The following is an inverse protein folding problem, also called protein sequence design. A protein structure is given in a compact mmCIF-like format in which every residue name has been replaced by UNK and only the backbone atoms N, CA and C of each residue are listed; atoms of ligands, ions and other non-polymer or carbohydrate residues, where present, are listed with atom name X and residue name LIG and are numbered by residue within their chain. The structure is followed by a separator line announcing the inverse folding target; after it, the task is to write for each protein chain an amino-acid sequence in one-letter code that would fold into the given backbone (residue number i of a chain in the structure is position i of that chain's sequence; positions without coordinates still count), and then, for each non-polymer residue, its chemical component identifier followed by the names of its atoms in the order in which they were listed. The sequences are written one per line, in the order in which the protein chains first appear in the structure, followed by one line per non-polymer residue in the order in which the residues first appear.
data_IF_978012601937
#
_entry.id   IF_978012601937
#
_cell.length_a   1.000
_cell.length_b   1.000
_cell.length_c   1.000
_cell.angle_alpha   90.00
_cell.angle_beta   90.00
_cell.angle_gamma   90.00
#
_symmetry.space_group_name_H-M   'P 1'
#
loop_
_entity.id
_entity.type
_entity.pdbx_description
1 polymer ?
#
# COMPACT_ATOMS: atom_id res chain seq x y z
N UNK A 1 -20.53 -5.39 17.69
CA UNK A 1 -20.02 -3.98 17.71
C UNK A 1 -18.80 -4.13 17.89
N UNK A 2 -17.78 -3.24 16.68
CA UNK A 2 -16.40 -3.28 16.14
C UNK A 2 -15.58 -1.86 17.16
N UNK A 3 -14.77 -2.30 18.02
CA UNK A 3 -14.47 -1.13 18.71
C UNK A 3 -13.24 -0.54 18.18
N UNK A 4 -13.05 -0.27 17.26
CA UNK A 4 -11.77 0.10 15.97
C UNK A 4 -12.87 0.89 15.36
N UNK A 5 -13.92 0.75 14.85
CA UNK A 5 -15.35 1.37 14.39
C UNK A 5 -15.49 2.83 15.39
N UNK A 6 -15.66 2.47 16.33
CA UNK A 6 -15.87 3.72 17.24
C UNK A 6 -14.84 4.82 17.89
N UNK A 7 -13.10 4.37 17.26
CA UNK A 7 -12.07 4.91 17.51
C UNK A 7 -12.51 5.99 16.61
N UNK A 8 -12.58 7.22 17.22
CA UNK A 8 -12.25 8.77 15.69
C UNK A 8 -10.92 8.52 15.09
N UNK A 9 -10.56 9.46 14.27
CA UNK A 9 -9.85 9.28 12.89
C UNK A 9 -9.35 10.56 13.50
N UNK A 10 -8.31 11.25 13.96
CA UNK A 10 -7.34 12.21 14.08
C UNK A 10 -6.76 13.16 13.01
N UNK A 11 -7.48 13.79 12.46
CA UNK A 11 -7.08 14.90 11.30
C UNK A 11 -5.98 15.88 11.38
N UNK A 12 -4.38 15.53 11.65
CA UNK A 12 -3.48 16.46 11.96
C UNK A 12 -3.51 17.32 10.88
N UNK A 13 -2.95 18.68 11.83
CA UNK A 13 -2.71 19.59 11.04
C UNK A 13 -2.14 20.28 9.43
N UNK A 14 -2.65 20.81 8.69
CA UNK A 14 -2.32 20.64 7.50
C UNK A 14 -2.82 19.92 6.41
N UNK A 15 -3.82 19.53 6.76
CA UNK A 15 -4.92 18.15 6.27
C UNK A 15 -6.23 18.48 5.84
N UNK A 16 -6.33 18.94 4.60
CA UNK A 16 -8.19 19.29 4.55
C UNK A 16 -8.88 18.00 3.93
N UNK A 17 -9.77 17.97 4.53
CA UNK A 17 -11.02 16.77 4.19
C UNK A 17 -12.38 17.36 3.49
N UNK A 18 -12.30 17.04 2.71
CA UNK A 18 -14.04 17.54 2.07
C UNK A 18 -14.60 16.14 2.39
N UNK A 19 -15.98 16.74 2.34
CA UNK A 19 -17.02 15.12 2.56
C UNK A 19 -18.18 15.99 1.66
N UNK A 20 -18.52 15.17 0.79
CA UNK A 20 -19.66 14.89 -0.16
C UNK A 20 -20.62 14.14 -0.51
N UNK A 21 -21.60 13.90 0.78
CA UNK A 21 -22.41 12.43 0.62
C UNK A 21 -21.69 11.78 1.24
N UNK A 22 -21.36 10.69 0.52
CA UNK A 22 -20.80 9.75 0.46
C UNK A 22 -19.24 9.57 0.02
N UNK A 23 -18.84 10.46 -1.04
CA UNK A 23 -17.66 10.83 -1.29
C UNK A 23 -17.00 11.80 -0.39
N UNK A 24 -15.68 11.04 -0.29
CA UNK A 24 -14.48 11.71 0.84
C UNK A 24 -13.43 12.01 -0.14
N UNK A 25 -12.36 13.26 -0.16
CA UNK A 25 -11.20 14.00 -0.86
C UNK A 25 -10.88 14.29 0.56
N UNK A 26 -9.31 13.28 0.49
CA UNK A 26 -8.00 14.04 2.00
C UNK A 26 -7.12 14.55 1.25
N UNK A 27 -6.86 15.46 1.44
CA UNK A 27 -5.56 16.63 1.05
C UNK A 27 -4.08 16.52 1.97
N UNK A 28 -3.43 16.94 1.49
CA UNK A 28 -2.32 16.90 2.28
C UNK A 28 -0.97 17.10 2.03
N UNK A 29 0.19 17.36 2.30
CA UNK A 29 1.48 17.82 1.61
C UNK A 29 1.85 16.74 0.44
N UNK A 30 1.25 15.49 0.69
CA UNK A 30 2.04 14.46 -0.21
C UNK A 30 1.03 14.15 -1.43
N UNK A 31 -0.26 15.06 -1.69
CA UNK A 31 -1.27 14.76 -2.52
C UNK A 31 -2.64 14.83 -2.00
N UNK A 32 -3.40 14.58 -2.97
CA UNK A 32 -4.73 14.43 -2.49
C UNK A 32 -5.22 12.56 -2.97
N UNK A 33 -6.38 12.22 -1.80
CA UNK A 33 -6.97 10.93 -2.34
C UNK A 33 -8.64 11.01 -1.97
N UNK A 34 -9.03 10.11 -2.74
CA UNK A 34 -10.66 10.14 -2.77
C UNK A 34 -10.79 8.79 -2.66
N UNK A 35 -12.31 8.77 -2.29
CA UNK A 35 -12.88 7.48 -2.21
C UNK A 35 -14.53 7.56 -1.43
N UNK A 36 -15.01 6.65 -2.40
CA UNK A 36 -16.49 6.56 -1.85
C UNK A 36 -16.48 5.93 -0.71
N UNK A 37 -17.54 6.82 -0.51
CA UNK A 37 -17.78 5.35 1.78
C UNK A 37 -18.87 4.56 1.08
N UNK A 38 -19.00 3.89 2.12
CA UNK A 38 -19.97 2.40 1.24
C UNK A 38 -21.21 3.12 2.57
N UNK A 39 -22.71 3.14 1.18
CA UNK A 39 -23.71 3.47 1.82
C UNK A 39 -24.27 2.97 3.45
N UNK A 40 -24.12 1.81 4.00
CA UNK A 40 -23.80 1.47 4.90
C UNK A 40 -23.29 2.60 6.24
N UNK A 41 -22.38 3.12 5.86
CA UNK A 41 -21.65 3.86 6.82
C UNK A 41 -21.55 5.11 6.78
N UNK A 42 -22.09 5.64 8.36
CA UNK A 42 -22.21 7.38 7.91
C UNK A 42 -20.94 7.92 8.48
N UNK A 43 -20.38 9.27 8.18
CA UNK A 43 -19.17 9.54 8.30
C UNK A 43 -19.22 11.22 8.63
N UNK A 44 -18.95 11.42 10.04
CA UNK A 44 -19.21 12.86 10.38
C UNK A 44 -17.69 13.30 10.81
N UNK A 45 -17.69 14.55 10.06
CA UNK A 45 -16.74 15.66 10.33
C UNK A 45 -16.51 16.65 11.20
N UNK A 46 -15.94 16.43 12.33
CA UNK A 46 -16.36 17.65 13.74
C UNK A 46 -14.94 17.67 13.81
N UNK A 47 -14.21 19.68 13.78
CA UNK A 47 -13.34 19.89 14.09
C UNK A 47 -11.82 19.05 13.70
N UNK A 48 -11.45 18.77 14.51
CA UNK A 48 -10.19 17.53 13.14
C UNK A 48 -10.68 16.45 14.02
N UNK A 49 -11.34 15.59 13.65
CA UNK A 49 -11.69 14.54 13.81
C UNK A 49 -13.04 13.91 12.89
N UNK A 50 -12.86 12.61 12.12
CA UNK A 50 -13.56 12.30 11.50
C UNK A 50 -14.37 11.05 12.99
N UNK A 51 -15.77 10.89 12.68
CA UNK A 51 -16.41 9.74 13.64
C UNK A 51 -17.27 9.00 12.65
N UNK A 52 -17.16 7.35 13.11
CA UNK A 52 -17.88 6.76 12.23
C UNK A 52 -19.67 5.94 12.94
N UNK A 53 -20.47 6.14 12.37
CA UNK A 53 -21.50 5.22 12.57
C UNK A 53 -21.85 4.29 11.41
N UNK A 54 -22.32 3.24 12.11
CA UNK A 54 -23.68 2.02 11.15
C UNK A 54 -24.71 2.53 10.83
N UNK A 55 -25.25 2.41 9.61
CA UNK A 55 -26.83 3.24 9.13
C UNK A 55 -27.53 2.01 9.26
N UNK A 56 -28.65 2.40 10.01
CA UNK A 56 -29.75 0.97 10.46
C UNK A 56 -30.31 0.48 9.04
N UNK A 57 -30.56 -1.01 8.77
CA UNK A 57 -31.58 -1.59 8.16
C UNK A 57 -30.18 -2.57 6.82
N UNK A 58 -28.63 -2.33 7.48
CA UNK A 58 -27.80 -2.97 6.68
C UNK A 58 -26.91 -4.17 7.40
N UNK A 59 -26.72 -5.28 6.84
CA UNK A 59 -26.29 -6.46 7.45
C UNK A 59 -24.65 -6.01 7.27
N UNK A 60 -24.23 -6.42 8.20
CA UNK A 60 -22.48 -5.97 9.08
C UNK A 60 -22.59 -4.51 8.88
N UNK A 61 -23.29 -3.60 8.92
CA UNK A 61 -22.85 -2.18 8.68
C UNK A 61 -21.79 -1.67 10.16
N UNK A 62 -21.37 -2.55 11.12
CA UNK A 62 -20.42 -1.95 12.01
C UNK A 62 -18.98 -2.62 11.57
N UNK A 63 -19.21 -3.81 10.70
CA UNK A 63 -18.13 -4.16 9.80
C UNK A 63 -17.70 -3.14 9.18
N UNK A 64 -18.57 -3.17 8.23
CA UNK A 64 -18.12 -1.54 7.35
C UNK A 64 -17.69 -0.34 7.59
N UNK A 65 -18.29 0.00 8.62
CA UNK A 65 -17.97 1.19 9.82
C UNK A 65 -16.46 1.22 10.31
N UNK A 66 -16.15 -0.19 10.47
CA UNK A 66 -14.47 -0.41 10.80
C UNK A 66 -13.19 -0.48 10.38
N UNK A 67 -13.96 -0.84 8.20
CA UNK A 67 -13.20 -0.75 7.58
C UNK A 67 -13.09 0.13 7.29
N UNK A 68 -14.18 1.40 6.84
CA UNK A 68 -13.52 2.60 6.35
C UNK A 68 -13.03 3.17 7.08
N UNK A 69 -12.89 2.94 8.66
CA UNK A 69 -12.17 3.93 9.21
C UNK A 69 -10.96 3.81 9.26
N UNK A 70 -10.67 2.26 8.99
CA UNK A 70 -9.24 1.80 8.86
C UNK A 70 -8.66 2.66 7.73
N UNK A 71 -9.55 2.39 6.66
CA UNK A 71 -9.09 2.73 5.27
C UNK A 71 -8.85 4.24 5.41
N UNK A 72 -9.62 5.07 5.61
CA UNK A 72 -9.49 6.52 5.78
C UNK A 72 -8.32 7.24 6.79
N UNK A 73 -7.88 6.72 8.10
CA UNK A 73 -6.70 6.46 8.80
C UNK A 73 -5.78 6.56 7.98
N UNK A 74 -5.53 5.23 7.17
CA UNK A 74 -4.48 4.78 6.17
C UNK A 74 -4.41 6.35 5.01
N UNK A 75 -5.45 6.52 4.36
CA UNK A 75 -5.40 7.83 3.47
C UNK A 75 -4.94 9.43 4.42
N UNK A 76 -5.37 9.40 5.82
CA UNK A 76 -4.65 10.16 6.67
C UNK A 76 -2.96 10.51 6.92
N UNK A 77 -3.07 9.29 7.00
CA UNK A 77 -1.18 8.55 7.33
C UNK A 77 -0.87 9.02 5.95
N UNK A 78 -1.05 8.42 4.36
CA UNK A 78 -0.42 8.69 3.73
C UNK A 78 0.18 10.04 2.97
N UNK A 79 -1.41 11.20 3.15
CA UNK A 79 -1.24 12.54 3.02
C UNK A 79 0.24 13.03 3.35
N UNK A 80 0.12 12.40 4.75
CA UNK A 80 0.93 13.72 5.68
C UNK A 80 2.17 12.94 5.55
N UNK A 81 2.63 12.01 6.02
CA UNK A 81 3.84 11.21 6.42
C UNK A 81 4.36 9.85 4.62
N UNK A 82 3.33 9.72 3.78
CA UNK A 82 3.28 9.22 2.79
C UNK A 82 3.61 7.54 3.47
N UNK A 83 3.78 6.39 2.85
CA UNK A 83 4.19 5.12 2.76
C UNK A 83 5.43 4.62 1.85
N UNK A 84 6.13 3.29 2.26
CA UNK A 84 7.35 3.25 2.02
C UNK A 84 7.21 2.04 2.00
N UNK A 85 7.78 1.11 0.71
CA UNK A 85 7.79 0.36 0.36
C UNK A 85 9.16 -0.59 0.07
N UNK A 86 10.29 -1.82 0.59
CA UNK A 86 11.35 -1.80 0.03
C UNK A 86 11.13 -3.00 -0.49
N UNK A 87 11.81 -3.40 -1.40
CA UNK A 87 11.91 -4.92 -1.86
C UNK A 87 13.26 -5.20 -2.41
N UNK A 88 13.92 -6.20 -1.99
CA UNK A 88 15.36 -6.75 -2.27
C UNK A 88 15.12 -8.01 -3.58
N UNK A 89 16.14 -7.98 -3.99
CA UNK A 89 16.52 -9.25 -5.48
C UNK A 89 17.49 -9.99 -4.75
N UNK A 90 17.06 -10.78 -4.60
CA UNK A 90 17.99 -12.21 -4.27
C UNK A 90 19.03 -13.02 -5.11
N UNK A 91 19.94 -13.15 -6.20
CA UNK A 91 19.92 -13.34 -7.13
C UNK A 91 21.37 -13.37 -7.66
N UNK A 92 22.35 -14.37 -8.14
CA UNK A 92 23.55 -13.93 -9.30
C UNK A 92 22.73 -12.85 -10.54
N UNK A 93 23.46 -11.74 -10.85
CA UNK A 93 22.76 -11.67 -12.06
C UNK A 93 21.49 -10.72 -12.05
N UNK A 94 20.88 -10.91 -10.70
CA UNK A 94 19.46 -10.10 -10.65
C UNK A 94 19.85 -8.46 -10.62
N UNK A 95 19.18 -7.81 -11.03
CA UNK A 95 19.34 -6.31 -11.03
C UNK A 95 17.89 -5.33 -11.56
N UNK A 96 17.96 -4.57 -10.81
CA UNK A 96 16.64 -3.54 -10.71
C UNK A 96 17.21 -1.93 -11.25
N UNK A 97 16.73 -1.27 -12.58
CA UNK A 97 16.60 0.23 -12.82
C UNK A 97 15.63 0.78 -12.71
N UNK A 98 15.69 1.92 -12.83
CA UNK A 98 14.10 2.75 -13.16
C UNK A 98 14.72 4.04 -14.12
N UNK A 99 13.77 3.71 -14.95
CA UNK A 99 13.50 4.86 -16.35
C UNK A 99 12.40 6.04 -15.81
N UNK A 100 12.62 6.97 -15.90
CA UNK A 100 11.36 7.66 -15.37
C UNK A 100 10.39 6.76 -14.74
N UNK A 101 9.43 6.88 -15.31
CA UNK A 101 8.20 6.20 -14.52
C UNK A 101 8.02 4.55 -14.57
N UNK A 102 9.21 3.90 -15.08
CA UNK A 102 9.20 2.29 -15.67
C UNK A 102 10.21 1.62 -15.10
N UNK A 103 9.91 0.70 -13.94
CA UNK A 103 11.00 -0.30 -13.25
C UNK A 103 11.63 -1.43 -14.29
N UNK A 104 12.88 -1.47 -14.79
CA UNK A 104 13.20 -2.37 -15.25
C UNK A 104 13.69 -3.50 -14.21
N UNK A 105 13.42 -4.91 -14.65
CA UNK A 105 14.01 -6.25 -13.63
C UNK A 105 14.97 -7.20 -14.81
N UNK A 106 15.65 -7.08 -14.31
CA UNK A 106 16.95 -8.52 -15.30
C UNK A 106 16.60 -9.55 -13.67
N UNK A 107 15.76 -10.57 -14.09
CA UNK A 107 15.43 -11.48 -13.28
C UNK A 107 16.05 -13.46 -13.40
N UNK A 108 17.09 -13.15 -14.30
CA UNK A 108 17.20 -14.27 -15.63
C UNK A 108 16.17 -14.74 -16.13
N UNK A 109 15.29 -13.80 -16.66
CA UNK A 109 14.80 -14.51 -17.66
C UNK A 109 15.43 -13.96 -19.27
N UNK A 110 15.20 -14.58 -20.33
CA UNK A 110 15.33 -14.69 -21.98
C UNK A 110 15.18 -12.71 -22.05
N UNK A 111 14.77 -12.04 -21.40
CA UNK A 111 14.30 -10.57 -21.62
C UNK A 111 14.22 -10.05 -20.46
N UNK A 112 14.05 -8.62 -20.04
CA UNK A 112 14.28 -8.01 -19.10
C UNK A 112 12.85 -7.48 -18.79
N UNK A 113 12.61 -7.75 -17.85
CA UNK A 113 10.74 -6.95 -17.32
C UNK A 113 10.56 -5.79 -16.65
N UNK A 114 9.58 -4.20 -17.81
CA UNK A 114 9.37 -3.81 -17.66
C UNK A 114 8.22 -3.44 -17.03
N UNK A 115 7.93 -2.63 -16.02
CA UNK A 115 6.57 -2.70 -14.94
C UNK A 115 6.55 -0.79 -14.64
N UNK A 116 5.31 -0.67 -15.50
CA UNK A 116 4.85 1.15 -15.38
C UNK A 116 4.69 1.15 -14.13
N UNK A 117 4.99 1.79 -13.21
CA UNK A 117 4.21 2.42 -12.17
C UNK A 117 2.87 3.33 -12.42
N UNK A 118 2.16 2.97 -11.58
CA UNK A 118 0.41 4.17 -11.44
C UNK A 118 1.01 5.11 -11.03
N UNK A 119 0.51 5.98 -11.52
CA UNK A 119 0.51 8.02 -11.42
C UNK A 119 0.37 7.92 -9.36
N UNK A 120 1.02 8.69 -9.04
CA UNK A 120 1.35 8.48 -7.48
C UNK A 120 1.98 7.69 -6.63
N UNK A 121 2.55 6.72 -7.55
CA UNK A 121 4.08 6.17 -6.56
C UNK A 121 5.37 6.24 -7.54
N UNK A 122 6.14 6.34 -6.64
CA UNK A 122 8.11 7.02 -6.96
C UNK A 122 8.26 5.90 -6.56
N UNK A 123 9.42 5.01 -7.60
CA UNK A 123 10.44 4.25 -7.49
C UNK A 123 11.79 4.53 -7.17
N UNK A 124 12.35 4.32 -6.45
CA UNK A 124 14.08 4.56 -6.25
C UNK A 124 14.35 3.57 -6.53
N UNK A 125 15.94 3.08 -7.15
CA UNK A 125 16.88 2.15 -6.75
C UNK A 125 18.36 2.29 -6.18
N UNK A 126 18.37 2.37 -4.67
CA UNK A 126 19.76 3.04 -4.16
C UNK A 126 20.52 1.65 -4.26
N UNK A 127 20.61 0.75 -4.95
CA UNK A 127 21.40 -0.20 -5.46
C UNK A 127 20.57 -1.16 -6.15
N UNK A 128 21.20 -1.76 -7.32
CA UNK A 128 20.92 -2.57 -8.12
C UNK A 128 19.78 -3.77 -7.87
N UNK A 129 19.95 -3.91 -6.17
CA UNK A 129 19.77 -5.11 -5.91
C UNK A 129 18.30 -4.40 -4.99
N UNK A 130 18.01 -3.67 -4.75
CA UNK A 130 17.07 -2.87 -3.72
C UNK A 130 15.97 -1.77 -4.79
N UNK A 131 14.84 -2.17 -3.98
CA UNK A 131 14.15 -0.91 -4.72
C UNK A 131 13.09 -0.28 -3.64
N UNK A 132 13.13 0.70 -3.61
CA UNK A 132 12.09 1.50 -3.00
C UNK A 132 11.01 2.21 -3.31
N UNK A 133 9.42 1.80 -2.81
CA UNK A 133 8.40 2.39 -3.61
C UNK A 133 8.24 3.25 -2.42
N UNK A 134 7.83 4.51 -3.37
CA UNK A 134 6.94 5.87 -2.47
C UNK A 134 5.51 6.03 -2.71
N UNK A 135 4.73 6.55 -1.88
CA UNK A 135 3.37 7.29 -2.45
C UNK A 135 2.54 7.57 -0.93
N UNK A 136 1.34 8.18 -1.38
CA UNK A 136 0.55 8.31 -0.61
C UNK A 136 -0.50 7.44 -0.12
N UNK A 137 -0.72 6.71 -1.41
CA UNK A 137 -1.89 5.35 -1.36
C UNK A 137 -1.27 4.16 -1.07
N UNK A 138 -1.35 3.81 -0.06
CA UNK A 138 -1.01 2.62 0.51
C UNK A 138 -1.39 1.35 0.11
N UNK A 139 -2.60 1.18 -0.62
CA UNK A 139 -2.94 0.03 -1.40
C UNK A 139 -2.75 0.21 -2.60
N UNK A 140 -2.42 1.03 -3.29
CA UNK A 140 -1.69 1.26 -4.40
C UNK A 140 0.04 0.67 -4.24
N UNK A 141 0.47 1.20 -3.09
CA UNK A 141 1.87 0.99 -3.09
C UNK A 141 2.10 -0.69 -2.72
N UNK A 142 1.37 -1.36 -2.15
CA UNK A 142 1.03 -2.79 -1.49
C UNK A 142 0.84 -3.70 -2.98
N UNK A 143 -0.29 -2.84 -4.04
CA UNK A 143 -0.56 -3.81 -5.25
C UNK A 143 0.87 -3.89 -6.17
N UNK A 144 1.48 -2.73 -6.55
CA UNK A 144 3.24 -2.43 -7.00
C UNK A 144 3.83 -3.39 -6.58
N UNK A 145 4.47 -3.50 -5.10
CA UNK A 145 4.70 -4.41 -5.06
C UNK A 145 5.04 -6.13 -4.50
N UNK A 146 3.21 -6.22 -4.72
CA UNK A 146 3.28 -7.30 -4.49
C UNK A 146 3.07 -8.24 -6.52
N UNK A 147 2.90 -7.25 -7.48
CA UNK A 147 3.61 -7.35 -9.04
C UNK A 147 5.01 -7.78 -9.18
N UNK A 148 5.32 -6.38 -8.46
CA UNK A 148 6.92 -6.84 -8.71
C UNK A 148 7.57 -8.09 -8.26
N UNK A 149 7.12 -8.37 -7.29
CA UNK A 149 6.99 -9.41 -6.19
C UNK A 149 6.65 -11.04 -7.15
N UNK A 150 5.84 -10.74 -7.94
CA UNK A 150 5.14 -12.20 -8.30
C UNK A 150 5.68 -12.35 -9.70
N UNK A 151 6.89 -11.68 -10.30
CA UNK A 151 7.34 -11.30 -11.71
C UNK A 151 8.50 -12.84 -11.40
N UNK A 152 9.32 -13.01 -9.96
CA UNK A 152 9.89 -13.88 -9.44
C UNK A 152 9.92 -14.38 -7.99
N UNK A 153 8.95 -14.66 -7.69
CA UNK A 153 8.54 -15.01 -6.23
C UNK A 153 9.61 -16.12 -5.45
N UNK A 154 10.40 -15.56 -4.15
CA UNK A 154 11.54 -16.32 -3.54
C UNK A 154 11.20 -17.78 -3.63
N UNK A 155 12.37 -18.60 -4.21
CA UNK A 155 12.18 -20.12 -4.00
C UNK A 155 12.51 -20.29 -2.13
N UNK A 156 12.22 -21.80 -1.94
CA UNK A 156 12.47 -22.58 -1.07
C UNK A 156 14.10 -22.64 -0.13
N UNK A 157 14.89 -22.93 -1.49
CA UNK A 157 16.10 -23.50 -0.99
C UNK A 157 16.96 -22.70 -1.09
N UNK A 158 17.68 -21.59 -1.77
CA UNK A 158 18.25 -20.38 -2.11
C UNK A 158 17.84 -19.02 -0.99
N UNK A 159 16.59 -18.89 -1.64
CA UNK A 159 15.78 -17.36 -1.04
C UNK A 159 16.19 -17.07 -2.40
N UNK A 160 16.46 -17.39 -3.94
CA UNK A 160 16.47 -16.63 -4.64
C UNK A 160 15.28 -16.13 -5.91
N UNK A 161 15.01 -14.96 -5.70
CA UNK A 161 13.83 -13.93 -5.58
C UNK A 161 13.58 -12.64 -5.87
N UNK A 162 12.14 -11.98 -6.05
CA UNK A 162 11.89 -10.85 -5.54
C UNK A 162 11.33 -10.83 -4.25
N UNK A 163 11.67 -10.32 -2.69
CA UNK A 163 11.29 -10.20 -2.05
C UNK A 163 11.12 -9.06 -1.02
N UNK A 164 10.29 -9.11 0.12
CA UNK A 164 10.09 -7.62 0.53
C UNK A 164 11.93 -8.00 1.71
N UNK A 165 11.81 -6.50 1.80
CA UNK A 165 12.86 -6.17 3.12
C UNK A 165 12.89 -6.90 4.26
N UNK A 166 11.35 -6.98 4.60
CA UNK A 166 11.12 -8.01 6.27
C UNK A 166 10.51 -9.32 6.16
N UNK A 167 10.63 -9.72 4.88
CA UNK A 167 9.88 -11.00 4.76
C UNK A 167 11.05 -11.82 5.07
N UNK A 168 10.66 -12.89 5.99
CA UNK A 168 11.29 -14.17 6.15
C UNK A 168 11.04 -15.79 5.44
N UNK A 169 11.96 -15.82 4.16
CA UNK A 169 11.82 -16.63 3.58
C UNK A 169 11.88 -17.96 4.38
N UNK A 170 10.51 -18.59 4.63
CA UNK A 170 10.81 -20.35 4.88
C UNK A 170 11.89 -21.09 3.68
N UNK A 171 13.21 -21.72 4.57
CA UNK A 171 14.16 -22.29 3.28
C UNK A 171 13.62 -23.84 3.77
N UNK A 172 13.83 -24.48 2.74
CA UNK A 172 13.79 -26.05 3.01
C UNK A 172 15.39 -26.70 2.78
N UNK A 173 15.26 -27.79 3.64
CA UNK A 173 16.80 -28.55 3.47
C UNK A 173 16.39 -29.48 1.96
N UNK A 174 17.93 -29.64 0.86
CA UNK A 174 17.54 -30.63 0.23
C UNK A 174 17.70 -31.83 0.71
N UNK A 175 17.37 -32.67 0.47
CA UNK A 175 16.87 -34.21 0.60
C UNK A 175 18.52 -34.63 0.70
N UNK A 176 19.35 -34.82 1.68
CA UNK A 176 20.72 -35.82 1.62
C UNK A 176 20.21 -37.00 0.71
N UNK A 177 21.46 -37.06 -0.23
CA UNK A 177 21.31 -38.62 -1.04
C UNK A 177 22.08 -39.56 0.05
#
# INVERSE_FOLDING_TARGET
MSRLAKAPVVIPAGVEVKLDGQDIAIKGKNGELTRTIHKAVEVKHTDNQLTFRAREGFADAWAQAGTTRSLLNAMVIGVTEGFTKKLQLVGVGYRAAIKGNTVTLSLGFSHPVEHELPAGITAKCPSQTEIVLEGADKQAIGQVAGELRAYRRPEPYKGKGVRYADEIVRTKEAKKK
#
